data_IF_436712368104
#
_entry.id   IF_436712368104
#
_cell.length_a   1.000
_cell.length_b   1.000
_cell.length_c   1.000
_cell.angle_alpha   90.00
_cell.angle_beta   90.00
_cell.angle_gamma   90.00
#
_symmetry.space_group_name_H-M   'P 1'
#
loop_
_entity.id
_entity.type
_entity.pdbx_description
1 polymer ?
#
# COMPACT_ATOMS: atom_id res chain seq x y z
N UNK A 1 0.88 -0.78 7.10
CA UNK A 1 1.27 -1.66 5.71
C UNK A 1 1.71 -2.85 6.27
N UNK A 2 1.33 -3.70 5.30
CA UNK A 2 2.05 -5.25 5.10
C UNK A 2 2.90 -5.97 3.96
N UNK A 3 4.27 -6.02 4.34
CA UNK A 3 4.88 -6.47 2.76
C UNK A 3 4.73 -8.06 3.02
N UNK A 4 4.88 -8.63 1.78
CA UNK A 4 4.80 -9.70 2.00
C UNK A 4 6.18 -10.76 0.95
N UNK A 5 7.46 -11.15 1.86
CA UNK A 5 9.15 -10.74 1.24
C UNK A 5 8.84 -12.39 0.27
N UNK A 6 8.00 -12.77 0.11
CA UNK A 6 7.98 -13.99 -0.78
C UNK A 6 7.52 -13.24 -2.44
N UNK A 7 7.24 -11.89 -2.12
CA UNK A 7 6.86 -11.82 -3.32
C UNK A 7 7.26 -10.47 -3.90
N UNK A 8 7.63 -9.58 -2.72
CA UNK A 8 8.33 -8.63 -2.89
C UNK A 8 9.91 -8.84 -3.30
N UNK A 9 10.59 -7.94 -4.20
CA UNK A 9 11.73 -7.94 -4.74
C UNK A 9 12.83 -6.55 -4.46
N UNK A 10 11.87 -6.10 -3.22
CA UNK A 10 12.71 -4.99 -3.12
C UNK A 10 12.95 -4.10 -4.15
N UNK A 11 12.38 -3.86 -5.07
CA UNK A 11 12.32 -2.58 -6.43
C UNK A 11 12.50 -1.36 -5.70
N UNK A 12 11.99 -1.14 -4.70
CA UNK A 12 12.11 0.71 -3.95
C UNK A 12 10.74 1.36 -4.17
N UNK A 13 10.06 1.11 -5.54
CA UNK A 13 9.07 2.07 -5.91
C UNK A 13 7.84 2.68 -4.61
N UNK A 14 7.92 1.63 -3.89
CA UNK A 14 7.02 1.93 -2.72
C UNK A 14 7.64 3.36 -1.49
N UNK A 15 9.19 3.55 -2.09
CA UNK A 15 9.82 4.44 -1.27
C UNK A 15 9.61 5.51 -2.23
N UNK A 16 9.85 5.91 -3.49
CA UNK A 16 10.25 6.36 -4.08
C UNK A 16 8.60 7.57 -4.53
N UNK A 17 7.53 6.60 -4.71
CA UNK A 17 6.04 7.19 -4.57
C UNK A 17 5.49 7.54 -3.24
N UNK A 18 6.67 7.20 -1.92
CA UNK A 18 5.92 7.65 -0.81
C UNK A 18 6.20 9.14 -0.91
N UNK A 19 4.58 10.17 -0.22
CA UNK A 19 5.38 11.37 -0.69
C UNK A 19 5.54 12.32 0.57
N UNK A 20 5.83 11.48 1.56
CA UNK A 20 6.25 11.45 2.88
C UNK A 20 7.26 11.12 3.77
N UNK A 21 8.00 9.71 3.13
CA UNK A 21 9.30 9.29 3.04
C UNK A 21 9.00 7.78 4.39
N UNK A 22 7.93 7.44 4.21
CA UNK A 22 7.77 6.70 5.43
C UNK A 22 8.25 5.16 5.59
N UNK A 23 9.39 4.91 4.24
CA UNK A 23 9.61 4.24 4.14
C UNK A 23 11.39 4.34 3.58
N UNK A 24 12.33 3.27 3.76
CA UNK A 24 13.90 3.70 3.68
C UNK A 24 13.88 2.14 2.34
N UNK A 25 14.85 1.96 1.79
CA UNK A 25 15.51 0.80 1.27
C UNK A 25 15.93 -0.43 2.38
N UNK A 26 15.52 -1.35 1.88
CA UNK A 26 16.20 -2.49 2.56
C UNK A 26 17.60 -2.61 2.38
N UNK A 27 18.94 -2.46 3.60
CA UNK A 27 20.14 -2.71 3.31
C UNK A 27 20.10 -4.01 2.85
N UNK A 28 19.59 -5.22 2.72
CA UNK A 28 19.94 -6.38 2.05
C UNK A 28 19.25 -6.41 0.56
N UNK A 29 19.57 -6.57 -0.75
CA UNK A 29 18.71 -6.62 -1.71
C UNK A 29 17.58 -7.53 -1.73
N UNK A 30 16.41 -7.01 -2.33
CA UNK A 30 15.52 -8.12 -2.37
C UNK A 30 14.61 -8.62 -1.08
N UNK A 31 15.03 -7.96 -0.40
CA UNK A 31 14.18 -7.90 0.59
C UNK A 31 13.29 -6.56 0.84
N UNK A 32 11.58 -6.33 1.12
CA UNK A 32 10.53 -5.27 1.62
C UNK A 32 11.18 -3.75 2.84
N UNK A 33 11.18 -3.19 1.88
CA UNK A 33 11.53 -1.87 2.70
C UNK A 33 11.35 -1.83 4.06
N UNK A 34 12.14 -1.05 4.87
CA UNK A 34 11.82 -0.93 6.07
C UNK A 34 10.46 0.07 6.34
N UNK A 35 9.58 0.12 7.51
CA UNK A 35 8.95 1.54 7.78
C UNK A 35 9.54 2.07 9.24
N UNK A 36 10.18 3.42 8.79
CA UNK A 36 10.35 4.33 9.19
C UNK A 36 9.78 4.98 10.74
N UNK A 37 8.46 5.41 9.82
CA UNK A 37 7.49 6.17 10.45
C UNK A 37 6.69 5.79 10.08
N UNK A 38 5.78 4.71 10.74
CA UNK A 38 4.50 3.75 10.24
C UNK A 38 3.24 5.03 10.66
N UNK A 39 3.81 5.92 12.03
CA UNK A 39 2.39 6.93 12.04
C UNK A 39 2.10 8.20 11.35
N UNK A 40 3.13 8.47 10.71
CA UNK A 40 3.16 9.84 9.19
C UNK A 40 2.29 9.23 8.26
N UNK A 41 1.97 7.85 7.85
CA UNK A 41 1.34 7.48 6.70
C UNK A 41 0.14 8.53 6.57
N UNK A 42 -0.33 9.00 5.67
CA UNK A 42 -1.53 9.57 5.04
C UNK A 42 -2.53 9.12 4.94
N UNK A 43 -2.20 7.50 4.22
CA UNK A 43 -3.21 6.74 3.79
C UNK A 43 -3.67 6.02 2.65
N UNK A 44 -2.92 7.26 1.86
CA UNK A 44 -3.17 7.77 0.13
C UNK A 44 -2.92 6.29 -0.51
N UNK A 45 -2.26 5.33 -0.04
CA UNK A 45 -2.50 3.71 -0.92
C UNK A 45 -1.54 3.94 -2.53
N UNK A 46 -0.62 5.01 -2.34
CA UNK A 46 0.17 4.86 -3.52
C UNK A 46 1.07 3.81 -3.73
N UNK A 47 1.37 3.64 -2.61
CA UNK A 47 3.03 2.46 -2.34
C UNK A 47 1.73 0.99 -2.85
N UNK A 48 0.64 0.80 -3.50
CA UNK A 48 0.24 -0.13 -3.33
C UNK A 48 -0.62 -0.64 -4.53
N UNK A 49 -1.23 0.87 -5.40
CA UNK A 49 -1.41 0.96 -6.68
C UNK A 49 -0.11 0.88 -7.68
N UNK A 50 1.04 1.66 -6.93
CA UNK A 50 2.06 1.66 -8.10
C UNK A 50 2.95 0.24 -7.86
N UNK A 51 2.74 -0.47 -6.86
CA UNK A 51 4.01 -1.55 -6.64
C UNK A 51 3.19 -2.52 -7.57
N UNK A 52 4.44 -3.09 -8.75
CA UNK A 52 4.31 -3.64 -9.60
C UNK A 52 3.86 -5.21 -9.79
N UNK A 53 4.20 -5.92 -7.91
CA UNK A 53 4.29 -7.03 -7.81
C UNK A 53 2.73 -7.37 -7.16
N UNK A 54 1.57 -7.46 -7.52
CA UNK A 54 0.12 -7.80 -6.42
C UNK A 54 0.21 -8.81 -5.81
N UNK A 55 0.03 -8.07 -4.62
CA UNK A 55 0.13 -8.93 -3.19
C UNK A 55 1.61 -8.96 -2.56
N UNK A 56 2.48 -7.88 -2.94
CA UNK A 56 3.99 -7.61 -2.09
C UNK A 56 3.20 -6.47 -0.98
N UNK A 57 2.37 -5.92 -1.25
CA UNK A 57 1.97 -4.69 -0.25
C UNK A 57 0.23 -4.86 -0.21
N UNK A 58 -0.01 -5.17 1.03
CA UNK A 58 -0.99 -5.27 1.74
C UNK A 58 -1.34 -3.62 2.59
N UNK A 59 -2.54 -2.66 1.95
CA UNK A 59 -2.78 -2.02 2.94
C UNK A 59 -4.27 -1.68 3.45
N UNK A 60 -4.42 -1.88 4.82
CA UNK A 60 -5.28 -1.75 5.25
C UNK A 60 -6.17 -0.21 5.44
N UNK A 61 -7.09 0.14 4.43
CA UNK A 61 -7.59 1.15 4.24
C UNK A 61 -8.78 1.83 6.03
N UNK A 62 -8.00 3.20 6.28
CA UNK A 62 -9.02 3.32 7.58
C UNK A 62 -10.47 3.24 7.43
N UNK A 63 -11.44 2.85 8.23
CA UNK A 63 -12.55 2.37 7.95
C UNK A 63 -13.31 3.91 7.64
N UNK A 64 -12.95 5.02 7.94
CA UNK A 64 -13.55 6.67 7.68
C UNK A 64 -13.28 6.65 5.40
N UNK A 65 -12.20 6.47 5.03
CA UNK A 65 -11.65 5.91 3.86
C UNK A 65 -11.95 4.81 3.13
N UNK A 66 -13.21 3.95 3.44
CA UNK A 66 -13.22 2.85 3.35
C UNK A 66 -14.69 3.28 2.08
N UNK A 67 -14.26 4.04 0.54
CA UNK A 67 -15.26 4.48 0.04
C UNK A 67 -16.43 3.11 -0.59
N UNK A 68 -17.26 3.48 -0.40
CA UNK A 68 -18.43 2.36 -0.83
C UNK A 68 -18.80 3.16 -2.19
N UNK A 69 -19.60 2.27 -3.10
CA UNK A 69 -20.46 2.99 -4.12
C UNK A 69 -22.11 2.09 -3.86
N UNK A 70 -22.63 2.41 -4.55
CA UNK A 70 -24.12 1.81 -4.43
C UNK A 70 -24.51 1.70 -5.79
N UNK A 71 -24.78 0.48 -6.65
CA UNK A 71 -25.45 0.21 -8.14
C UNK A 71 -26.84 0.90 -7.50
N UNK A 72 -27.28 2.01 -8.40
CA UNK A 72 -28.52 2.50 -8.49
C UNK A 72 -29.80 1.51 -8.89
N UNK A 73 -29.67 0.47 -9.84
CA UNK A 73 -29.96 -0.31 -10.36
C UNK A 73 -30.70 -1.71 -9.68
N UNK A 74 -29.45 -2.20 -9.21
CA UNK A 74 -29.75 -3.71 -8.34
C UNK A 74 -29.46 -3.11 -7.07
N UNK A 75 -29.04 -2.02 -6.54
CA UNK A 75 -29.10 -1.67 -4.52
C UNK A 75 -27.84 -2.34 -4.10
N UNK A 76 -27.22 -3.30 -4.73
CA UNK A 76 -26.03 -3.67 -3.95
C UNK A 76 -24.78 -2.59 -4.13
N UNK A 77 -24.44 -2.83 -2.38
CA UNK A 77 -22.99 -2.05 -2.17
C UNK A 77 -21.87 -3.02 -2.58
N UNK A 78 -20.81 -1.91 -3.27
CA UNK A 78 -19.58 -2.25 -3.55
C UNK A 78 -18.73 -1.04 -2.84
N UNK A 79 -17.43 -2.16 -2.15
CA UNK A 79 -16.41 -1.53 -1.62
C UNK A 79 -15.47 -1.28 -2.56
N UNK A 80 -15.23 0.07 -2.52
CA UNK A 80 -13.91 0.37 -3.34
C UNK A 80 -13.25 -0.67 -2.96
#
# INVERSE_FOLDING_TARGET
MKFNPEVCDGCNICVDTCPIDVYIPHPQEGKPPIVLHPEECWYCGCCVVDCPRPGAVEFNWPLQQRGYWKNKETGKTHQL
#
